data_IF_977857596466
#
_entry.id   IF_977857596466
#
_cell.length_a   1.000
_cell.length_b   1.000
_cell.length_c   1.000
_cell.angle_alpha   90.00
_cell.angle_beta   90.00
_cell.angle_gamma   90.00
#
_symmetry.space_group_name_H-M   'P 1'
#
loop_
_entity.id
_entity.type
_entity.pdbx_description
1 polymer ?
#
# COMPACT_ATOMS: atom_id res chain seq x y z
N UNK A 1 -22.91 -15.27 -4.41
CA UNK A 1 -22.44 -15.66 -2.94
C UNK A 1 -21.21 -14.31 -3.26
N UNK A 2 -20.47 -14.37 -4.37
CA UNK A 2 -19.13 -13.44 -4.59
C UNK A 2 -19.18 -11.82 -3.56
N UNK A 3 -20.64 -11.34 -4.06
CA UNK A 3 -20.99 -10.02 -4.01
C UNK A 3 -21.00 -9.84 -2.14
N UNK A 4 -21.67 -11.06 -1.55
CA UNK A 4 -21.88 -10.71 -0.29
C UNK A 4 -20.34 -10.72 0.59
N UNK A 5 -19.58 -11.77 -0.18
CA UNK A 5 -18.31 -11.70 0.13
C UNK A 5 -17.59 -10.04 0.17
N UNK A 6 -17.80 -9.64 -1.16
CA UNK A 6 -17.22 -8.11 -1.15
C UNK A 6 -18.16 -7.01 0.28
N UNK A 7 -19.29 -7.06 0.31
CA UNK A 7 -20.26 -6.46 0.95
C UNK A 7 -19.63 -7.25 2.83
N UNK A 8 -19.18 -8.08 3.20
CA UNK A 8 -18.73 -8.62 4.39
C UNK A 8 -17.08 -7.67 4.45
N UNK A 9 -16.69 -7.96 3.56
CA UNK A 9 -15.15 -7.15 3.08
C UNK A 9 -15.04 -5.53 3.36
N UNK A 10 -16.71 -5.08 2.99
CA UNK A 10 -16.43 -3.64 2.88
C UNK A 10 -17.18 -3.08 4.56
N UNK A 11 -17.73 -4.47 5.47
CA UNK A 11 -18.39 -3.71 6.43
C UNK A 11 -17.31 -4.27 7.83
N UNK A 12 -16.36 -3.99 7.24
CA UNK A 12 -15.40 -4.53 8.73
C UNK A 12 -13.67 -4.08 8.41
N UNK A 13 -13.36 -3.72 9.42
CA UNK A 13 -12.02 -3.49 9.28
C UNK A 13 -11.18 -4.46 9.39
N UNK A 14 -11.88 -6.02 9.51
CA UNK A 14 -10.67 -6.92 9.76
C UNK A 14 -11.08 -7.89 7.81
N UNK A 15 -10.28 -8.87 7.82
CA UNK A 15 -10.40 -9.27 6.32
C UNK A 15 -11.60 -10.44 6.22
N UNK A 16 -12.37 -10.40 5.53
CA UNK A 16 -13.57 -11.40 4.94
C UNK A 16 -12.48 -12.37 4.80
N UNK A 17 -13.03 -14.07 5.55
CA UNK A 17 -12.76 -15.29 5.29
C UNK A 17 -12.95 -15.64 3.43
N UNK A 18 -11.45 -15.66 2.61
CA UNK A 18 -11.63 -16.55 1.32
C UNK A 18 -10.65 -17.22 1.27
N UNK A 19 -11.08 -18.20 0.18
CA UNK A 19 -9.75 -19.39 0.06
C UNK A 19 -8.25 -18.75 0.15
N UNK A 20 -7.16 -19.43 0.48
CA UNK A 20 -5.87 -18.53 0.33
C UNK A 20 -5.90 -18.39 -1.07
N UNK A 21 -5.56 -18.90 -1.75
CA UNK A 21 -5.40 -18.56 -3.17
C UNK A 21 -6.54 -18.46 -4.52
N UNK A 22 -7.36 -17.67 -3.82
CA UNK A 22 -8.75 -17.19 -4.45
C UNK A 22 -7.99 -16.08 -5.75
N UNK A 23 -7.32 -15.14 -5.73
CA UNK A 23 -6.89 -14.70 -6.78
C UNK A 23 -6.21 -15.72 -7.96
N UNK A 24 -5.41 -16.07 -7.64
CA UNK A 24 -4.83 -16.57 -8.66
C UNK A 24 -5.51 -18.10 -9.22
N UNK A 25 -6.28 -18.75 -8.97
CA UNK A 25 -7.38 -19.81 -8.98
C UNK A 25 -7.94 -18.93 -9.74
N UNK A 26 -8.91 -17.64 -9.94
CA UNK A 26 -10.09 -17.15 -10.33
C UNK A 26 -9.36 -16.18 -11.17
N UNK A 27 -8.39 -15.91 -11.50
CA UNK A 27 -7.73 -15.10 -12.84
C UNK A 27 -7.52 -16.28 -13.46
N UNK A 28 -6.61 -17.02 -13.02
CA UNK A 28 -6.63 -18.79 -13.79
C UNK A 28 -7.60 -19.00 -14.70
N UNK A 29 -8.68 -18.91 -14.20
CA UNK A 29 -10.28 -19.47 -14.69
C UNK A 29 -10.81 -18.34 -15.45
N UNK A 30 -10.79 -17.01 -15.04
CA UNK A 30 -11.35 -16.49 -16.06
C UNK A 30 -10.47 -16.00 -17.34
N UNK A 31 -9.01 -16.23 -17.09
CA UNK A 31 -8.09 -15.63 -18.17
C UNK A 31 -8.06 -16.98 -19.51
N UNK A 32 -8.85 -18.27 -18.64
CA UNK A 32 -8.43 -19.80 -19.78
C UNK A 32 -9.82 -20.19 -19.84
N UNK A 33 -11.23 -20.00 -19.33
CA UNK A 33 -11.92 -20.57 -19.43
C UNK A 33 -13.70 -19.48 -19.24
N UNK A 34 -13.29 -18.15 -19.74
CA UNK A 34 -14.15 -17.18 -19.66
C UNK A 34 -15.58 -18.14 -20.18
N UNK A 35 -15.75 -18.72 -20.92
CA UNK A 35 -16.79 -18.95 -21.52
C UNK A 35 -18.05 -20.09 -21.20
N UNK A 36 -17.03 -20.46 -20.33
CA UNK A 36 -17.38 -21.44 -19.09
C UNK A 36 -17.98 -21.23 -17.52
N UNK A 37 -18.24 -20.15 -17.68
CA UNK A 37 -18.65 -18.89 -16.66
C UNK A 37 -19.84 -18.16 -16.65
N UNK A 38 -20.90 -18.21 -16.19
CA UNK A 38 -22.21 -17.12 -15.93
C UNK A 38 -21.20 -16.18 -15.85
N UNK A 39 -21.35 -14.51 -16.19
CA UNK A 39 -21.49 -13.09 -15.93
C UNK A 39 -19.57 -13.44 -15.62
N UNK A 40 -18.87 -13.45 -16.53
CA UNK A 40 -17.76 -13.40 -15.91
C UNK A 40 -17.08 -12.28 -16.02
N UNK A 41 -17.17 -11.25 -16.37
CA UNK A 41 -17.37 -9.78 -16.41
C UNK A 41 -17.35 -9.47 -14.68
N UNK A 42 -19.14 -9.52 -14.41
CA UNK A 42 -19.13 -9.29 -13.41
C UNK A 42 -18.59 -10.16 -12.41
N UNK A 43 -17.90 -11.43 -12.24
CA UNK A 43 -16.68 -11.86 -11.13
C UNK A 43 -15.64 -10.92 -11.09
N UNK A 44 -15.15 -10.61 -12.69
CA UNK A 44 -13.52 -9.79 -12.69
C UNK A 44 -13.63 -8.63 -12.04
N UNK A 45 -14.40 -7.82 -12.36
CA UNK A 45 -15.61 -6.79 -11.77
C UNK A 45 -15.28 -6.49 -9.64
N UNK A 46 -16.38 -7.68 -9.38
CA UNK A 46 -16.39 -7.78 -8.30
C UNK A 46 -15.04 -8.31 -7.57
N UNK A 47 -14.20 -9.09 -7.75
CA UNK A 47 -12.85 -9.50 -7.59
C UNK A 47 -12.35 -8.36 -7.27
N UNK A 48 -12.29 -7.37 -8.75
CA UNK A 48 -11.31 -6.17 -8.19
C UNK A 48 -11.58 -5.20 -7.72
N UNK A 49 -12.57 -4.99 -7.17
CA UNK A 49 -13.34 -4.53 -6.01
C UNK A 49 -12.92 -5.04 -4.57
N UNK A 50 -12.83 -5.84 -4.30
CA UNK A 50 -12.27 -7.17 -3.29
C UNK A 50 -11.35 -6.78 -3.39
N UNK A 51 -10.21 -6.77 -4.17
CA UNK A 51 -8.61 -6.73 -3.96
C UNK A 51 -8.25 -5.51 -3.71
N UNK A 52 -9.28 -4.04 -4.44
CA UNK A 52 -8.61 -2.80 -4.03
C UNK A 52 -9.11 -3.01 -3.01
N UNK A 53 -10.56 -2.75 -2.05
CA UNK A 53 -10.84 -2.97 -0.53
C UNK A 53 -9.85 -3.41 0.40
N UNK A 54 -9.32 -4.59 0.18
CA UNK A 54 -7.99 -5.47 0.55
C UNK A 54 -6.94 -4.74 0.67
N UNK A 55 -6.59 -4.53 -0.51
CA UNK A 55 -4.94 -3.50 -0.44
C UNK A 55 -4.99 -2.39 0.01
N UNK A 56 -5.94 -1.52 -0.05
CA UNK A 56 -6.61 -0.35 1.60
C UNK A 56 -6.33 -0.27 2.54
N UNK A 57 -7.14 -1.61 2.97
CA UNK A 57 -7.23 -2.25 4.18
C UNK A 57 -5.33 -2.18 5.00
N UNK A 58 -4.55 -3.12 4.17
CA UNK A 58 -3.15 -3.23 4.19
C UNK A 58 -2.23 -2.04 4.25
N UNK A 59 -2.97 -1.30 3.48
CA UNK A 59 -1.84 0.08 3.51
C UNK A 59 -2.04 0.66 4.86
N UNK A 60 -3.30 1.01 5.01
CA UNK A 60 -3.87 1.66 6.42
C UNK A 60 -3.23 0.89 7.50
N UNK A 61 -3.64 -0.37 7.74
CA UNK A 61 -3.08 -1.10 8.73
C UNK A 61 -1.40 -1.01 9.03
N UNK A 62 -0.64 -1.15 7.83
CA UNK A 62 0.66 -0.56 7.38
C UNK A 62 1.18 1.13 7.90
N UNK A 63 0.39 2.12 7.46
CA UNK A 63 0.43 2.91 7.93
C UNK A 63 0.69 3.23 9.46
N UNK A 64 -0.45 2.44 10.31
CA UNK A 64 -0.71 2.81 11.43
C UNK A 64 0.32 1.92 12.55
N UNK A 65 0.97 0.73 11.80
CA UNK A 65 2.37 0.20 12.65
C UNK A 65 3.10 0.86 12.35
N UNK A 66 3.99 1.71 10.95
CA UNK A 66 5.24 2.93 11.35
C UNK A 66 4.83 3.59 12.48
N UNK A 67 3.65 4.74 12.39
CA UNK A 67 3.11 5.50 13.19
C UNK A 67 3.29 5.07 14.90
N UNK A 68 2.92 3.58 15.02
CA UNK A 68 3.02 2.97 16.42
C UNK A 68 4.80 3.09 16.61
N UNK A 69 5.13 2.49 15.75
CA UNK A 69 7.22 2.28 15.69
C UNK A 69 7.31 3.77 15.71
N UNK A 70 7.05 4.61 15.44
CA UNK A 70 7.95 6.42 15.11
C UNK A 70 7.16 7.20 16.91
N UNK A 71 6.41 6.46 17.27
CA UNK A 71 5.79 7.29 18.79
C UNK A 71 6.72 6.48 19.69
N UNK A 72 7.59 5.66 19.37
CA UNK A 72 8.32 4.68 20.44
C UNK A 72 7.43 3.28 20.93
N UNK A 73 6.26 2.96 20.64
CA UNK A 73 5.60 1.92 20.90
C UNK A 73 6.44 0.87 20.47
N UNK A 74 6.19 -0.47 21.23
CA UNK A 74 6.63 -1.38 20.72
C UNK A 74 5.46 -2.27 20.11
N UNK A 75 5.40 -2.50 18.33
CA UNK A 75 4.65 -3.05 17.70
C UNK A 75 5.86 -4.00 17.00
N UNK A 76 6.02 -4.93 18.02
CA UNK A 76 6.86 -6.59 17.76
C UNK A 76 6.05 -7.39 17.00
N UNK A 77 4.35 -7.03 17.23
CA UNK A 77 3.75 -8.60 16.14
C UNK A 77 2.27 -7.78 15.34
N UNK A 78 2.12 -8.24 14.87
CA UNK A 78 1.16 -8.49 14.11
C UNK A 78 0.12 -9.12 13.18
N UNK A 79 -1.15 -9.51 14.05
CA UNK A 79 -2.11 -10.39 13.75
C UNK A 79 -2.83 -10.03 12.80
N UNK A 80 -2.63 -10.74 11.33
CA UNK A 80 -3.14 -10.61 10.26
C UNK A 80 -4.22 -12.03 10.16
N UNK A 81 -4.97 -12.08 10.34
CA UNK A 81 -5.76 -12.99 10.24
C UNK A 81 -6.67 -13.15 8.67
N UNK A 82 -6.80 -14.14 8.39
CA UNK A 82 -7.42 -14.45 6.73
C UNK A 82 -7.11 -13.66 5.81
N UNK A 83 -5.68 -13.31 5.73
CA UNK A 83 -4.97 -12.47 4.39
C UNK A 83 -4.73 -13.90 3.46
N UNK A 84 -4.67 -13.67 2.19
CA UNK A 84 -4.12 -14.15 1.11
C UNK A 84 -3.04 -14.43 0.47
N UNK A 85 -2.75 -15.44 -0.64
CA UNK A 85 -1.00 -15.77 -0.35
C UNK A 85 -0.38 -14.21 -1.14
N UNK A 86 -1.58 -13.76 -2.13
CA UNK A 86 -0.99 -12.43 -3.10
C UNK A 86 -1.39 -11.19 -2.33
N UNK A 87 -1.96 -11.33 -1.40
CA UNK A 87 -1.70 -9.78 -0.19
C UNK A 87 -0.57 -9.98 0.72
N UNK A 88 0.16 -11.53 0.95
CA UNK A 88 1.11 -11.50 1.75
C UNK A 88 2.28 -10.83 0.48
N UNK A 89 2.21 -11.52 -0.62
CA UNK A 89 3.08 -11.61 -1.37
C UNK A 89 3.70 -9.94 -1.48
N UNK A 90 2.46 -8.78 -1.75
CA UNK A 90 2.78 -7.20 -2.30
C UNK A 90 3.41 -6.48 -0.91
N UNK A 91 3.27 -7.22 0.29
CA UNK A 91 3.85 -6.47 1.80
C UNK A 91 5.07 -7.70 1.93
N UNK A 92 5.31 -8.21 1.56
CA UNK A 92 6.57 -9.42 2.18
C UNK A 92 7.51 -8.54 1.59
N UNK A 93 8.44 -7.70 0.67
CA UNK A 93 9.35 -7.09 0.77
C UNK A 93 9.52 -5.63 1.50
N UNK A 94 8.88 -4.84 2.05
CA UNK A 94 8.15 -4.01 2.54
C UNK A 94 8.63 -4.47 4.48
N UNK A 95 7.81 -6.00 5.22
CA UNK A 95 8.49 -6.17 6.17
C UNK A 95 9.57 -6.79 6.07
N UNK A 96 10.34 -7.75 5.19
CA UNK A 96 11.81 -7.80 5.50
C UNK A 96 13.02 -6.83 5.54
N UNK A 97 12.19 -5.69 4.54
CA UNK A 97 13.18 -4.79 5.07
C UNK A 97 12.84 -3.90 6.23
N UNK A 98 11.91 -3.73 6.99
CA UNK A 98 11.49 -3.19 8.29
C UNK A 98 12.03 -4.33 9.48
N UNK A 99 12.33 -4.91 8.73
CA UNK A 99 13.05 -6.24 10.25
C UNK A 99 13.93 -6.41 10.05
N UNK A 100 15.13 -6.40 8.87
CA UNK A 100 16.18 -6.37 8.62
C UNK A 100 16.98 -4.70 9.33
N UNK A 101 16.30 -3.76 9.20
CA UNK A 101 16.79 -2.25 9.80
C UNK A 101 16.52 -2.03 11.20
N UNK A 102 15.22 -2.49 11.87
CA UNK A 102 15.12 -2.15 13.34
C UNK A 102 15.83 -3.47 13.83
N UNK A 103 16.60 -4.30 13.53
CA UNK A 103 17.33 -5.34 14.05
C UNK A 103 18.70 -4.61 13.67
N UNK A 104 19.23 -3.53 12.82
CA UNK A 104 20.17 -2.60 13.16
C UNK A 104 20.02 -1.32 13.71
N UNK A 105 19.35 -1.01 13.98
CA UNK A 105 18.91 0.31 15.09
C UNK A 105 19.12 1.73 14.47
N UNK A 106 18.78 1.44 13.01
CA UNK A 106 18.98 2.38 11.92
C UNK A 106 17.49 2.74 11.88
N UNK A 107 16.53 3.81 11.89
CA UNK A 107 15.06 3.84 11.08
C UNK A 107 14.52 5.49 11.48
N UNK A 108 15.02 6.14 10.54
CA UNK A 108 13.89 6.98 10.47
C UNK A 108 13.00 7.27 8.90
N UNK A 109 11.91 6.60 9.44
CA UNK A 109 11.00 6.72 7.85
C UNK A 109 10.35 8.49 8.25
N UNK A 110 11.09 9.21 7.29
CA UNK A 110 9.96 10.44 6.70
C UNK A 110 9.10 9.97 5.75
N UNK A 111 7.43 10.18 6.40
CA UNK A 111 6.96 9.43 5.08
C UNK A 111 6.39 11.19 4.68
N UNK A 112 6.64 12.04 4.25
CA UNK A 112 6.03 12.92 3.22
C UNK A 112 5.14 12.69 2.82
N UNK A 113 3.61 13.57 3.00
CA UNK A 113 2.09 13.51 2.75
C UNK A 113 2.51 14.60 1.19
N UNK A 114 2.86 14.28 0.10
CA UNK A 114 2.91 14.96 -0.79
C UNK A 114 1.37 14.88 -1.35
N UNK A 115 0.95 16.32 -0.78
CA UNK A 115 0.05 16.74 -1.36
C UNK A 115 0.14 17.26 -2.87
N UNK A 116 -0.46 16.35 -3.64
CA UNK A 116 -0.10 17.38 -5.27
C UNK A 116 -1.14 18.23 -5.29
N UNK A 117 -0.97 19.09 -5.34
CA UNK A 117 -1.38 20.60 -5.62
C UNK A 117 -1.26 21.08 -7.36
N UNK A 118 -1.78 20.73 -7.86
CA UNK A 118 -2.16 21.67 -9.58
C UNK A 118 -2.60 22.84 -9.47
N UNK A 119 -1.19 23.84 -9.25
CA UNK A 119 -2.20 25.20 -9.94
C UNK A 119 -0.83 25.84 -10.99
N UNK A 120 -1.80 25.85 -12.38
CA UNK A 120 -1.73 26.18 -13.72
C UNK A 120 -1.24 27.77 -12.69
N UNK A 121 -0.26 28.61 -13.65
CA UNK A 121 -0.03 29.65 -14.24
C UNK A 121 1.22 30.37 -13.97
N UNK A 122 0.84 30.98 -15.28
CA UNK A 122 1.94 31.74 -16.25
C UNK A 122 2.61 33.06 -15.95
N UNK A 123 3.82 33.59 -16.97
CA UNK A 123 4.50 34.80 -16.39
C UNK A 123 6.06 35.10 -15.72
N UNK A 124 6.79 35.70 -15.88
CA UNK A 124 7.37 36.07 -16.82
C UNK A 124 8.78 37.23 -16.46
N UNK A 125 9.46 37.18 -17.02
CA UNK A 125 10.69 37.87 -16.48
C UNK A 125 11.85 37.44 -15.57
N UNK A 126 12.88 37.62 -15.27
CA UNK A 126 14.27 38.35 -15.83
C UNK A 126 14.61 38.98 -14.60
N UNK A 127 15.93 38.75 -14.31
CA UNK A 127 17.11 39.83 -13.60
C UNK A 127 17.94 39.01 -13.05
N UNK A 128 19.47 39.82 -13.42
CA UNK A 128 21.06 38.66 -13.02
C UNK A 128 21.25 38.90 -11.56
N UNK A 129 22.43 38.11 -11.38
CA UNK A 129 22.64 38.05 -10.07
C UNK A 129 24.17 38.40 -10.02
N UNK A 130 24.15 39.45 -8.90
CA UNK A 130 25.03 40.23 -8.83
C UNK A 130 26.04 39.79 -7.24
N UNK A 131 27.57 39.73 -7.22
CA UNK A 131 28.47 38.80 -6.53
C UNK A 131 28.66 39.66 -4.98
N UNK A 132 29.17 38.19 -4.00
CA UNK A 132 29.33 38.46 -3.02
C UNK A 132 30.03 37.33 -1.90
N UNK A 133 31.44 37.70 -2.84
CA UNK A 133 32.76 36.51 -2.53
C UNK A 133 32.71 36.87 -0.36
N UNK A 134 33.13 35.48 0.01
CA UNK A 134 34.15 35.54 1.37
C UNK A 134 34.02 34.31 1.68
N UNK A 135 35.40 33.61 1.43
CA UNK A 135 36.00 32.60 2.03
C UNK A 135 36.15 32.85 3.30
N UNK A 136 36.49 31.74 4.44
CA UNK A 136 37.20 31.52 5.50
C UNK A 136 37.55 30.06 5.75
N UNK A 137 38.69 29.13 5.40
CA UNK A 137 38.97 28.02 5.79
C UNK A 137 39.70 28.25 7.24
N UNK A 138 39.21 27.18 8.11
CA UNK A 138 39.75 27.41 9.57
C UNK A 138 41.25 26.05 9.37
N UNK A 139 41.88 25.62 9.94
CA UNK A 139 43.12 24.89 9.80
C UNK A 139 42.29 24.04 11.41
#
# INVERSE_FOLDING_TARGET
HLMQRMEGENASELFEPLPFHYLEIATMLLKFAPDDMEQAEKIRLILEDIQHSRQEKIRNGLCRIANDVQTGGSAHAVQLNNVAAMEINSVRQFMTCVSHFTSRKIFTISCTTSQSQFTSQASSLDTTPSSGSRLRRHR
#
